data_IF_421303967355
#
_entry.id   IF_421303967355
#
_cell.length_a   1.000
_cell.length_b   1.000
_cell.length_c   1.000
_cell.angle_alpha   90.00
_cell.angle_beta   90.00
_cell.angle_gamma   90.00
#
_symmetry.space_group_name_H-M   'P 1'
#
loop_
_entity.id
_entity.type
_entity.pdbx_description
1 polymer ?
#
# COMPACT_ATOMS: atom_id res chain seq x y z
N UNK A 1 -8.91 -10.87 13.22
CA UNK A 1 -8.47 -11.01 11.76
C UNK A 1 -8.88 -9.98 10.97
N UNK A 2 -7.96 -8.84 10.72
CA UNK A 2 -8.08 -7.58 10.06
C UNK A 2 -7.41 -7.62 8.37
N UNK A 3 -7.71 -7.32 7.74
CA UNK A 3 -7.06 -7.75 6.41
C UNK A 3 -5.37 -7.20 6.40
N UNK A 4 -5.65 -6.22 7.53
CA UNK A 4 -4.14 -5.29 7.84
C UNK A 4 -3.18 -6.60 8.53
N UNK A 5 -3.46 -7.48 9.53
CA UNK A 5 -3.22 -8.31 9.85
C UNK A 5 -2.96 -9.46 8.80
N UNK A 6 -3.61 -9.97 8.15
CA UNK A 6 -3.34 -11.26 7.48
C UNK A 6 -2.49 -10.80 6.24
N UNK A 7 -1.67 -9.07 5.70
CA UNK A 7 -1.30 -8.73 4.57
C UNK A 7 0.57 -8.34 5.76
N UNK A 8 0.12 -8.17 7.03
CA UNK A 8 1.43 -8.26 7.72
C UNK A 8 2.19 -9.83 7.76
N UNK A 9 1.10 -10.45 7.77
CA UNK A 9 1.84 -11.94 8.33
C UNK A 9 2.47 -12.37 6.92
N UNK A 10 2.54 -11.60 6.02
CA UNK A 10 3.60 -11.74 4.54
C UNK A 10 5.00 -11.41 4.74
N UNK A 11 5.76 -13.03 4.61
CA UNK A 11 6.74 -12.32 4.57
C UNK A 11 7.45 -11.63 3.92
N UNK A 12 8.38 -10.40 4.12
CA UNK A 12 8.76 -9.47 3.14
C UNK A 12 10.06 -10.02 2.64
N UNK A 13 10.22 -10.53 0.91
CA UNK A 13 10.99 -10.87 0.51
C UNK A 13 12.38 -9.83 0.07
N UNK A 14 11.79 -8.71 0.30
CA UNK A 14 12.97 -7.22 -0.31
C UNK A 14 14.03 -7.23 0.61
N UNK A 15 15.30 -7.32 -0.19
CA UNK A 15 16.32 -6.38 -0.04
C UNK A 15 15.92 -5.64 0.87
N UNK A 16 17.01 -5.32 2.32
CA UNK A 16 17.13 -4.10 3.28
C UNK A 16 17.36 -3.04 2.60
N UNK A 17 18.05 -2.99 1.51
CA UNK A 17 18.43 -1.31 0.49
C UNK A 17 17.15 -0.68 -0.19
N UNK A 18 15.86 -2.05 -0.76
CA UNK A 18 14.89 -1.75 -1.31
C UNK A 18 13.49 -0.90 -0.18
N UNK A 19 13.81 -1.55 1.26
CA UNK A 19 12.58 -0.71 1.70
C UNK A 19 12.75 0.42 2.65
N UNK A 20 12.10 1.38 1.78
CA UNK A 20 11.58 2.43 2.03
C UNK A 20 10.05 2.51 2.48
N UNK A 21 9.29 1.79 2.17
CA UNK A 21 7.77 1.06 2.89
C UNK A 21 7.74 -0.14 3.06
N UNK A 22 6.63 -0.27 4.70
CA UNK A 22 6.44 -2.05 4.67
C UNK A 22 6.00 -2.70 3.35
N UNK A 23 5.91 -3.75 3.09
CA UNK A 23 5.39 -4.67 2.10
C UNK A 23 4.18 -5.05 2.09
N UNK A 24 3.16 -5.07 3.40
CA UNK A 24 2.10 -4.96 3.43
C UNK A 24 1.03 -3.56 3.12
N UNK A 25 1.96 -2.24 3.47
CA UNK A 25 1.60 -1.01 2.88
C UNK A 25 1.26 -1.19 1.28
N UNK A 26 2.43 -1.95 0.87
CA UNK A 26 2.39 -1.83 -0.73
C UNK A 26 1.35 -2.71 -1.45
N UNK A 27 0.91 -3.89 -0.50
CA UNK A 27 -0.22 -4.55 -1.23
C UNK A 27 -1.79 -3.81 -0.88
N UNK A 28 -1.62 -3.25 0.27
CA UNK A 28 -2.87 -2.80 0.65
C UNK A 28 -2.74 -1.46 -0.40
N UNK A 29 -2.01 -0.70 -0.95
CA UNK A 29 -2.37 0.10 -1.79
C UNK A 29 -3.02 -0.55 -3.68
N UNK A 30 -2.01 -1.64 -3.77
CA UNK A 30 -2.81 -2.39 -5.07
C UNK A 30 -4.05 -2.86 -4.83
N UNK A 31 -4.14 -3.58 -4.05
CA UNK A 31 -5.73 -3.71 -3.18
C UNK A 31 -7.08 -2.46 -3.61
N UNK A 32 -6.27 -1.32 -2.82
CA UNK A 32 -6.98 -0.45 -2.56
C UNK A 32 -7.23 0.40 -3.95
N UNK A 33 -6.24 0.73 -5.27
CA UNK A 33 -6.08 0.46 -6.42
C UNK A 33 -7.00 -0.03 -7.30
N UNK A 34 -6.94 -0.94 -6.72
CA UNK A 34 -7.58 -2.48 -7.89
C UNK A 34 -9.21 -2.27 -7.78
N UNK A 35 -9.39 -2.21 -6.38
CA UNK A 35 -10.81 -1.71 -5.84
C UNK A 35 -11.92 -0.47 -6.36
N UNK A 36 -10.43 0.35 -6.43
CA UNK A 36 -11.41 1.47 -6.85
C UNK A 36 -10.93 1.47 -8.85
N UNK A 37 -10.97 0.68 -9.74
CA UNK A 37 -11.05 0.17 -11.03
C UNK A 37 -9.64 1.36 -11.67
N UNK A 38 -8.85 1.47 -10.81
CA UNK A 38 -7.62 2.14 -11.05
C UNK A 38 -6.79 0.92 -11.69
N UNK A 39 -6.85 0.78 -12.94
CA UNK A 39 -5.97 -0.52 -14.01
C UNK A 39 -4.57 -0.34 -13.97
N UNK A 40 -3.67 -0.69 -13.89
CA UNK A 40 -2.10 -0.12 -14.23
C UNK A 40 -1.54 0.29 -13.63
N UNK A 41 0.25 0.36 -13.75
CA UNK A 41 0.94 1.33 -12.80
C UNK A 41 0.55 2.79 -12.71
N UNK A 42 0.04 3.29 -13.30
CA UNK A 42 -0.15 4.86 -13.95
C UNK A 42 -1.61 4.76 -13.06
N UNK A 43 -2.83 4.40 -12.99
CA UNK A 43 -3.58 4.32 -12.56
C UNK A 43 -3.40 4.44 -10.50
N UNK A 44 -3.04 3.07 -10.60
CA UNK A 44 -2.32 2.81 -9.01
C UNK A 44 -1.29 4.24 -8.44
N UNK A 45 0.02 4.89 -9.86
CA UNK A 45 0.40 6.24 -9.13
C UNK A 45 -0.72 7.19 -9.03
N UNK A 46 -1.73 7.77 -9.70
CA UNK A 46 -2.53 8.50 -9.59
C UNK A 46 -3.14 8.17 -8.35
N UNK A 47 -3.58 7.07 -8.40
CA UNK A 47 -4.80 6.90 -6.89
C UNK A 47 -3.62 7.35 -5.98
N UNK A 48 -2.34 6.54 -5.35
CA UNK A 48 -1.60 7.16 -4.37
C UNK A 48 -1.24 8.49 -4.55
N UNK A 49 -1.10 9.48 -5.20
CA UNK A 49 -0.85 10.85 -5.15
C UNK A 49 -2.34 11.28 -4.58
N UNK A 50 -3.56 11.14 -5.04
CA UNK A 50 -4.57 11.53 -4.80
C UNK A 50 -4.72 11.25 -3.23
N UNK A 51 -4.57 9.77 -2.87
CA UNK A 51 -5.15 9.35 -1.53
C UNK A 51 -3.73 9.32 0.11
N UNK A 52 -2.67 9.73 -1.04
CA UNK A 52 -1.26 9.82 0.14
C UNK A 52 -1.94 10.29 1.46
N UNK A 53 -2.74 11.57 1.24
CA UNK A 53 -2.70 12.54 2.65
C UNK A 53 -3.75 11.84 3.43
N UNK A 54 -4.36 11.19 3.00
CA UNK A 54 -5.70 10.42 3.63
C UNK A 54 -5.10 9.23 3.90
N UNK A 55 -3.86 8.62 3.18
CA UNK A 55 -3.76 7.11 3.73
C UNK A 55 -2.67 7.27 4.70
N UNK A 56 -2.00 8.59 4.93
CA UNK A 56 -1.21 9.02 5.77
C UNK A 56 -1.49 9.24 7.26
N UNK A 57 -2.85 9.60 7.04
CA UNK A 57 -3.30 10.78 8.38
C UNK A 57 -4.04 9.11 9.06
N UNK A 58 -4.29 8.00 8.06
CA UNK A 58 -5.48 6.65 8.76
C UNK A 58 -4.67 5.98 9.49
N UNK A 59 -2.88 5.75 8.81
CA UNK A 59 -2.33 4.87 8.69
C UNK A 59 -1.27 5.32 9.96
N UNK A 60 -1.34 6.41 10.17
CA UNK A 60 -0.35 7.37 11.56
C UNK A 60 0.97 7.36 11.10
N UNK A 61 0.98 7.62 9.32
CA UNK A 61 2.63 8.20 9.02
C UNK A 61 2.66 9.88 9.56
N UNK A 62 2.41 9.92 10.52
CA UNK A 62 2.23 12.02 10.43
C UNK A 62 1.33 11.90 11.82
#
# INVERSE_FOLDING_TARGET
>A
MTLIEALQTIPDPRKASGRRYPLWVFLLLIILGTMSSYRGYRGLARFMERHQGHLATRLGLV
#
